data_IF_442287638237
#
_entry.id   IF_442287638237
#
_cell.length_a   1.000
_cell.length_b   1.000
_cell.length_c   1.000
_cell.angle_alpha   90.00
_cell.angle_beta   90.00
_cell.angle_gamma   90.00
#
_symmetry.space_group_name_H-M   'P 1'
#
loop_
_entity.id
_entity.type
_entity.pdbx_description
1 polymer ?
#
# COMPACT_ATOMS: atom_id res chain seq x y z
N UNK A 1 46.93 42.62 8.79
CA UNK A 1 45.92 44.03 8.66
C UNK A 1 45.74 43.97 6.76
N UNK A 2 44.86 43.11 6.65
CA UNK A 2 43.24 43.31 6.15
C UNK A 2 42.92 44.44 5.33
N UNK A 3 42.43 44.25 4.09
CA UNK A 3 41.77 45.20 3.33
C UNK A 3 41.24 44.44 2.24
N UNK A 4 40.15 43.38 2.19
CA UNK A 4 38.94 43.88 1.90
C UNK A 4 38.74 45.15 1.00
N UNK A 5 38.35 44.39 -0.18
CA UNK A 5 37.17 45.29 -0.97
C UNK A 5 37.08 43.62 -2.23
N UNK A 6 36.38 44.06 -2.93
CA UNK A 6 34.77 44.28 -2.90
C UNK A 6 33.34 43.79 -3.57
N UNK A 7 32.50 43.71 -2.94
CA UNK A 7 31.55 43.68 -4.03
C UNK A 7 31.09 42.50 -4.61
N UNK A 8 29.48 42.45 -4.77
CA UNK A 8 28.69 42.52 -5.89
C UNK A 8 28.14 40.68 -6.17
N UNK A 9 26.61 40.57 -5.82
CA UNK A 9 25.67 39.85 -6.50
C UNK A 9 25.52 38.32 -6.13
N UNK A 10 24.18 38.36 -5.61
CA UNK A 10 22.65 37.55 -5.83
C UNK A 10 23.25 36.37 -6.53
N UNK A 11 22.83 35.43 -5.80
CA UNK A 11 22.01 34.01 -6.70
C UNK A 11 20.67 33.84 -6.30
N UNK A 12 19.99 34.29 -7.34
CA UNK A 12 18.99 34.30 -7.18
C UNK A 12 18.74 32.96 -9.23
N UNK A 13 18.75 32.03 -8.78
CA UNK A 13 18.15 30.70 -9.55
C UNK A 13 16.68 29.89 -8.85
N UNK A 14 15.58 31.22 -9.35
CA UNK A 14 14.72 30.53 -9.88
C UNK A 14 14.32 29.65 -10.27
N UNK A 15 14.89 28.48 -11.62
CA UNK A 15 14.45 26.97 -11.97
C UNK A 15 13.10 27.16 -12.15
N UNK A 16 12.46 27.11 -12.66
CA UNK A 16 11.29 26.73 -13.54
C UNK A 16 11.25 25.50 -13.74
N UNK A 17 10.52 24.89 -13.35
CA UNK A 17 10.01 23.15 -13.69
C UNK A 17 8.59 23.81 -14.30
N UNK A 18 9.19 23.35 -15.57
CA UNK A 18 8.39 23.23 -16.74
C UNK A 18 7.42 21.75 -16.66
N UNK A 19 6.37 22.38 -17.02
CA UNK A 19 5.47 21.04 -17.70
C UNK A 19 6.17 20.34 -18.33
N UNK A 20 7.21 18.99 -18.42
CA UNK A 20 7.06 18.63 -19.54
C UNK A 20 6.48 17.02 -19.06
N UNK A 21 5.79 16.75 -20.38
CA UNK A 21 5.39 15.58 -20.32
C UNK A 21 6.57 14.37 -21.02
N UNK A 22 7.58 14.50 -20.45
CA UNK A 22 8.44 13.40 -20.78
C UNK A 22 8.35 12.31 -19.46
N UNK A 23 8.59 11.29 -19.87
CA UNK A 23 8.75 10.48 -18.74
C UNK A 23 9.19 10.03 -17.87
N UNK A 24 9.13 9.95 -16.39
CA UNK A 24 10.55 10.04 -15.71
C UNK A 24 11.25 9.06 -15.35
N UNK A 25 10.51 7.92 -16.31
CA UNK A 25 11.22 6.80 -16.29
C UNK A 25 12.72 7.34 -17.59
N UNK A 26 12.76 7.98 -18.21
CA UNK A 26 13.77 8.16 -19.13
C UNK A 26 15.11 9.45 -18.78
N UNK A 27 15.04 9.70 -17.17
CA UNK A 27 15.77 10.62 -16.58
C UNK A 27 16.46 10.09 -15.49
N UNK A 28 15.49 9.18 -14.67
CA UNK A 28 16.41 8.52 -14.51
C UNK A 28 15.52 7.18 -13.30
N UNK A 29 15.93 5.65 -14.09
CA UNK A 29 15.50 4.61 -13.42
C UNK A 29 15.19 4.62 -11.75
N UNK A 30 16.22 5.08 -11.39
CA UNK A 30 16.87 4.80 -10.11
C UNK A 30 15.11 5.59 -9.27
N UNK A 31 14.85 7.08 -9.97
CA UNK A 31 13.57 8.06 -9.04
C UNK A 31 12.54 7.11 -8.71
N UNK A 32 11.93 6.15 -9.99
CA UNK A 32 10.77 5.56 -9.90
C UNK A 32 10.74 4.12 -9.44
N UNK A 33 12.21 3.87 -8.88
CA UNK A 33 12.16 2.72 -8.00
C UNK A 33 11.96 3.35 -6.37
N UNK A 34 12.86 4.42 -5.83
CA UNK A 34 12.73 5.36 -4.68
C UNK A 34 11.09 5.89 -4.43
N UNK A 35 10.52 6.24 -4.90
CA UNK A 35 8.75 6.07 -4.70
C UNK A 35 8.40 4.55 -4.79
N UNK A 36 8.62 4.14 -6.11
CA UNK A 36 8.26 2.64 -5.71
C UNK A 36 8.27 1.71 -4.54
N UNK A 37 9.53 2.06 -3.80
CA UNK A 37 10.27 1.55 -2.47
C UNK A 37 9.36 2.39 -1.39
N UNK A 38 9.07 3.73 -1.76
CA UNK A 38 8.75 4.25 -0.52
C UNK A 38 7.10 4.10 0.11
N UNK A 39 6.53 3.58 -1.13
CA UNK A 39 5.40 3.05 -1.22
C UNK A 39 5.16 1.34 -0.24
N UNK A 40 6.37 0.84 -0.14
CA UNK A 40 6.30 -0.30 0.86
C UNK A 40 6.17 0.09 2.36
N UNK A 41 5.07 -0.86 3.17
CA UNK A 41 5.06 -0.99 4.33
C UNK A 41 5.65 -0.31 5.66
N UNK A 42 5.52 0.87 5.60
CA UNK A 42 6.08 2.10 6.68
C UNK A 42 5.92 1.84 8.37
N UNK A 43 5.51 0.69 8.58
CA UNK A 43 4.61 0.32 9.50
C UNK A 43 6.08 -0.62 10.78
N UNK A 44 6.53 -0.59 10.09
CA UNK A 44 8.22 -1.83 10.74
C UNK A 44 7.45 -2.70 11.58
N UNK A 45 6.38 -3.43 11.23
CA UNK A 45 5.88 -4.58 11.79
C UNK A 45 6.56 -5.72 10.57
N UNK A 46 6.81 -7.21 11.61
CA UNK A 46 6.60 -8.18 11.01
C UNK A 46 5.18 -8.48 10.22
N UNK A 47 5.54 -9.40 8.84
CA UNK A 47 4.53 -9.98 8.10
C UNK A 47 3.13 -10.80 9.28
N UNK A 48 3.95 -11.40 10.43
CA UNK A 48 2.55 -12.10 10.99
C UNK A 48 2.19 -10.99 11.84
N UNK A 49 2.61 -10.01 12.26
CA UNK A 49 2.29 -8.74 13.07
C UNK A 49 0.83 -8.18 12.38
N UNK A 50 1.41 -8.06 11.03
CA UNK A 50 0.24 -7.44 9.93
C UNK A 50 -1.25 -8.18 10.28
N UNK A 51 -0.74 -9.37 9.53
CA UNK A 51 -2.00 -10.55 10.04
C UNK A 51 -2.63 -10.90 11.09
N UNK A 52 -2.10 -10.55 12.43
CA UNK A 52 -2.52 -10.53 13.98
C UNK A 52 -3.22 -9.41 13.94
N UNK A 53 -2.68 -8.03 13.50
CA UNK A 53 -3.72 -7.17 13.43
C UNK A 53 -5.15 -6.94 12.62
N UNK A 54 -4.85 -7.77 11.24
CA UNK A 54 -6.09 -7.88 10.52
C UNK A 54 -7.22 -9.10 11.33
N UNK A 55 -6.48 -9.56 11.92
CA UNK A 55 -7.36 -10.77 12.43
C UNK A 55 -7.99 -10.10 13.67
N UNK A 56 -7.46 -9.45 14.61
CA UNK A 56 -7.89 -8.65 15.60
C UNK A 56 -8.74 -7.58 15.03
N UNK A 57 -8.66 -7.21 14.15
CA UNK A 57 -9.77 -5.97 13.86
C UNK A 57 -10.49 -6.35 12.74
N UNK A 58 -10.83 -7.58 12.55
CA UNK A 58 -12.22 -8.29 11.35
C UNK A 58 -13.28 -7.75 12.14
N UNK A 59 -13.99 -6.89 10.86
CA UNK A 59 -15.56 -6.60 10.85
C UNK A 59 -15.62 -5.18 11.63
N UNK A 60 -14.38 -4.75 11.72
CA UNK A 60 -14.10 -3.05 12.41
C UNK A 60 -13.77 -2.38 11.29
N UNK A 61 -14.57 -1.07 11.06
CA UNK A 61 -14.73 -0.18 10.30
C UNK A 61 -12.47 0.14 10.13
N UNK A 62 -12.09 0.54 9.01
CA UNK A 62 -10.82 0.93 8.76
C UNK A 62 -9.85 -0.56 8.86
N UNK A 63 -10.26 -1.86 8.79
CA UNK A 63 -9.60 -2.78 8.81
C UNK A 63 -9.34 -3.16 7.31
N UNK A 64 -10.34 -2.13 6.26
CA UNK A 64 -9.78 -2.09 4.75
C UNK A 64 -8.63 -1.42 4.16
N UNK A 65 -8.53 0.21 5.37
CA UNK A 65 -7.25 0.47 5.14
C UNK A 65 -6.10 -0.04 5.76
N UNK A 66 -6.09 -0.98 7.00
CA UNK A 66 -5.01 -1.46 7.18
C UNK A 66 -4.46 -2.30 6.32
N UNK A 67 -5.59 -3.37 6.27
CA UNK A 67 -4.95 -4.20 4.33
C UNK A 67 -4.13 -3.67 3.33
N UNK A 68 -5.03 -2.31 2.73
CA UNK A 68 -4.06 -1.74 1.74
C UNK A 68 -2.64 -1.14 2.39
N UNK A 69 -2.95 -1.13 3.68
CA UNK A 69 -1.13 -0.05 4.19
C UNK A 69 -0.17 -1.19 4.40
N UNK A 70 -0.53 -2.80 4.90
CA UNK A 70 0.24 -3.34 5.20
C UNK A 70 1.23 -4.19 4.06
N UNK A 71 -0.12 -4.41 3.04
CA UNK A 71 0.34 -5.15 1.61
C UNK A 71 -0.20 -4.96 0.24
N UNK A 72 0.34 -3.35 0.16
CA UNK A 72 -0.18 -2.71 -0.55
C UNK A 72 0.63 -3.36 -1.70
N UNK A 73 0.17 -3.75 -2.83
CA UNK A 73 0.72 -4.35 -4.31
C UNK A 73 1.35 -5.64 -3.97
N UNK A 74 0.47 -6.55 -2.95
CA UNK A 74 1.26 -7.83 -2.39
C UNK A 74 0.09 -8.60 -2.43
N UNK A 75 -1.08 -8.26 -3.22
CA UNK A 75 -2.31 -8.93 -2.76
C UNK A 75 -2.70 -9.36 -4.41
N UNK A 76 -3.14 -10.67 -4.61
CA UNK A 76 -3.71 -10.83 -5.78
C UNK A 76 -5.51 -11.47 -5.64
N UNK A 77 -6.40 -10.84 -6.34
CA UNK A 77 -7.39 -11.20 -6.42
C UNK A 77 -7.44 -12.95 -6.90
N UNK A 78 -8.01 -13.50 -6.48
CA UNK A 78 -8.46 -14.97 -6.46
C UNK A 78 -9.72 -15.37 -6.95
N UNK A 79 -10.46 -14.74 -6.11
CA UNK A 79 -12.13 -14.90 -6.35
C UNK A 79 -12.92 -13.81 -5.66
N UNK A 80 -14.07 -13.54 -6.24
CA UNK A 80 -15.13 -12.61 -5.52
C UNK A 80 -16.38 -13.50 -5.16
N UNK A 81 -16.98 -13.74 -3.93
CA UNK A 81 -18.56 -14.46 -3.59
C UNK A 81 -19.11 -13.45 -2.90
N UNK A 82 -20.39 -13.58 -2.78
CA UNK A 82 -21.38 -12.85 -1.65
C UNK A 82 -20.96 -13.15 -0.30
N UNK A 83 -20.80 -12.13 0.71
CA UNK A 83 -20.74 -11.87 2.06
C UNK A 83 -21.76 -11.25 2.69
N UNK A 84 -22.31 -11.10 3.92
CA UNK A 84 -23.16 -10.74 4.54
C UNK A 84 -23.66 -9.56 4.58
N UNK A 85 -22.45 -8.37 4.05
CA UNK A 85 -22.62 -7.55 3.95
C UNK A 85 -22.37 -6.70 2.63
N UNK A 86 -22.53 -7.79 1.68
CA UNK A 86 -22.50 -7.84 0.49
C UNK A 86 -21.37 -8.51 -0.32
N UNK A 87 -20.84 -7.84 -1.46
CA UNK A 87 -19.48 -8.23 -2.33
C UNK A 87 -18.29 -8.49 -1.58
N UNK A 88 -17.56 -9.79 -1.44
CA UNK A 88 -16.17 -10.18 -0.66
C UNK A 88 -15.74 -10.69 -1.47
N UNK A 89 -13.97 -9.96 -1.77
CA UNK A 89 -12.75 -10.31 -2.87
C UNK A 89 -11.99 -10.82 -2.26
N UNK A 90 -11.82 -12.10 -2.52
CA UNK A 90 -10.66 -12.83 -1.73
C UNK A 90 -9.47 -12.57 -2.08
N UNK A 91 -8.24 -12.19 -1.84
CA UNK A 91 -6.96 -11.57 -2.03
C UNK A 91 -6.16 -12.01 -1.55
N UNK A 92 -5.27 -13.23 -2.16
CA UNK A 92 -4.11 -13.83 -1.51
C UNK A 92 -2.86 -13.24 -2.00
N UNK A 93 -2.10 -13.36 -1.30
CA UNK A 93 -0.78 -12.95 -0.34
C UNK A 93 0.17 -14.02 -0.79
N UNK A 94 0.75 -13.86 -1.54
CA UNK A 94 1.70 -15.04 -1.97
C UNK A 94 2.78 -15.22 -1.35
N UNK A 95 3.56 -14.19 -1.41
CA UNK A 95 4.54 -14.01 0.19
C UNK A 95 4.00 -14.89 1.31
N UNK A 96 3.26 -14.35 2.19
CA UNK A 96 3.22 -14.95 3.43
C UNK A 96 1.89 -16.26 3.30
N UNK A 97 1.56 -16.50 1.78
CA UNK A 97 0.43 -17.97 1.62
C UNK A 97 -0.45 -17.77 2.68
N UNK A 98 -1.25 -16.68 2.44
CA UNK A 98 -2.12 -16.11 3.20
C UNK A 98 -3.49 -15.54 2.21
N UNK A 99 -4.45 -15.78 3.12
CA UNK A 99 -5.89 -15.07 1.74
C UNK A 99 -6.75 -14.34 3.00
N UNK A 100 -7.04 -13.43 2.19
CA UNK A 100 -8.06 -12.23 3.09
C UNK A 100 -9.04 -12.12 2.60
N UNK A 101 -10.42 -12.09 3.18
CA UNK A 101 -11.38 -11.62 2.69
C UNK A 101 -11.90 -10.30 2.83
N UNK A 102 -12.09 -9.60 1.69
CA UNK A 102 -12.18 -8.06 2.08
C UNK A 102 -13.64 -7.62 0.99
N UNK A 103 -14.18 -7.17 2.01
CA UNK A 103 -15.52 -6.74 1.54
C UNK A 103 -15.65 -5.07 1.07
N UNK A 104 -15.69 -5.10 -0.08
CA UNK A 104 -15.47 -3.87 -0.84
C UNK A 104 -16.62 -2.99 -0.25
N UNK A 105 -17.87 -3.06 -0.29
CA UNK A 105 -19.00 -2.42 0.56
C UNK A 105 -18.57 -1.47 1.82
N UNK A 106 -18.29 -2.28 2.60
CA UNK A 106 -17.95 -1.46 4.10
C UNK A 106 -16.41 -1.27 4.24
N UNK A 107 -15.55 -1.57 3.26
CA UNK A 107 -14.05 -1.45 3.70
C UNK A 107 -13.90 -1.93 4.92
N UNK A 108 -13.90 -3.58 4.97
CA UNK A 108 -13.82 -4.56 5.78
C UNK A 108 -12.87 -5.44 5.36
N UNK A 109 -12.00 -6.16 6.35
CA UNK A 109 -11.69 -7.69 6.59
C UNK A 109 -12.47 -8.23 7.57
N UNK A 110 -13.02 -9.07 6.65
CA UNK A 110 -13.58 -10.24 7.18
C UNK A 110 -13.82 -11.80 7.71
N UNK A 111 -12.60 -11.94 6.40
CA UNK A 111 -11.95 -13.61 6.89
C UNK A 111 -10.54 -13.16 6.64
N UNK A 112 -9.98 -13.71 6.98
CA UNK A 112 -8.13 -14.26 6.95
C UNK A 112 -7.88 -15.92 7.03
N UNK A 113 -7.09 -16.49 6.75
CA UNK A 113 -6.77 -17.68 6.48
C UNK A 113 -5.47 -17.85 5.88
N UNK A 114 -5.03 -19.10 6.21
CA UNK A 114 -3.79 -19.65 6.22
C UNK A 114 -4.14 -20.53 4.16
N UNK A 115 -3.06 -20.27 3.51
CA UNK A 115 -3.40 -21.11 2.45
C UNK A 115 -4.10 -20.27 1.40
N UNK A 116 -3.95 -20.78 -0.15
CA UNK A 116 -4.51 -20.31 -1.42
C UNK A 116 -6.02 -20.73 -1.02
N UNK A 117 -7.30 -19.49 -0.78
CA UNK A 117 -8.42 -20.28 -0.67
C UNK A 117 -9.34 -19.71 -1.43
N UNK A 118 -10.41 -20.27 -2.62
CA UNK A 118 -10.60 -19.77 -3.35
C UNK A 118 -12.23 -19.10 -3.14
N UNK A 119 -12.40 -20.15 -1.64
CA UNK A 119 -13.88 -19.90 -1.20
C UNK A 119 -14.10 -19.91 -0.16
N UNK A 120 -14.50 -19.01 0.88
CA UNK A 120 -14.35 -19.24 2.59
C UNK A 120 -16.20 -19.42 3.05
N UNK A 121 -15.79 -20.44 4.06
CA UNK A 121 -17.36 -20.54 4.36
C UNK A 121 -18.52 -19.22 4.81
N UNK A 122 -19.62 -19.65 4.03
CA UNK A 122 -20.64 -18.82 4.60
C UNK A 122 -20.50 -17.80 5.85
N UNK A 123 -20.44 -18.44 7.10
CA UNK A 123 -20.44 -18.41 8.42
C UNK A 123 -18.71 -17.36 8.46
N UNK A 124 -17.90 -17.29 7.63
CA UNK A 124 -16.91 -16.46 7.58
C UNK A 124 -16.62 -15.50 7.47
N UNK A 125 -17.39 -14.91 6.41
CA UNK A 125 -17.85 -13.87 5.54
C UNK A 125 -18.72 -12.89 6.03
N UNK A 126 -19.31 -12.62 6.94
CA UNK A 126 -20.55 -12.79 7.44
C UNK A 126 -20.19 -10.98 8.05
#
# INVERSE_FOLDING_TARGET
MKLASSLLTGVALAGILTVWDVPLQAVNPSLVRASAEEMKDATGLTAQQKIDMLIKNKGKFGSGDQLRRFFFGDLEPIAVQPGGAGMVVNLYNKANNVTIAYCATYDVVVAVQKGKVNKFAASEVK
#
